data_IF_258517264744
#
_entry.id   IF_258517264744
#
_cell.length_a   1.000
_cell.length_b   1.000
_cell.length_c   1.000
_cell.angle_alpha   90.00
_cell.angle_beta   90.00
_cell.angle_gamma   90.00
#
_symmetry.space_group_name_H-M   'P 1'
#
loop_
_entity.id
_entity.type
_entity.pdbx_description
1 polymer ?
#
# COMPACT_ATOMS: atom_id res chain seq x y z
N UNK A 1 -14.79 -34.24 62.63
CA UNK A 1 -14.74 -33.13 61.85
C UNK A 1 -13.14 -32.77 61.72
N UNK A 2 -12.52 -32.82 60.42
CA UNK A 2 -11.59 -32.03 59.86
C UNK A 2 -10.79 -32.66 58.53
N UNK A 3 -11.63 -32.79 57.34
CA UNK A 3 -10.74 -32.96 56.14
C UNK A 3 -11.50 -32.74 54.73
N UNK A 4 -13.04 -31.98 54.78
CA UNK A 4 -13.32 -31.73 53.85
C UNK A 4 -13.19 -30.49 52.74
N UNK A 5 -12.52 -29.52 54.00
CA UNK A 5 -12.10 -28.44 53.10
C UNK A 5 -11.14 -28.24 52.64
N UNK A 6 -9.89 -29.12 52.92
CA UNK A 6 -8.09 -29.16 52.14
C UNK A 6 -8.74 -29.59 50.72
N UNK A 7 -9.79 -30.47 50.33
CA UNK A 7 -9.55 -30.59 48.79
C UNK A 7 -10.51 -29.58 48.21
N UNK A 8 -10.98 -28.99 48.03
CA UNK A 8 -11.62 -27.18 47.64
C UNK A 8 -10.45 -26.88 47.70
N UNK A 9 -9.32 -26.49 48.67
CA UNK A 9 -8.40 -25.62 48.75
C UNK A 9 -7.71 -25.88 47.89
N UNK A 10 -7.11 -27.09 47.52
CA UNK A 10 -6.30 -27.69 46.50
C UNK A 10 -6.50 -27.47 45.33
N UNK A 11 -7.86 -27.45 44.81
CA UNK A 11 -8.34 -27.73 43.69
C UNK A 11 -8.48 -25.70 43.39
N UNK A 12 -8.39 -25.07 44.05
CA UNK A 12 -8.70 -23.64 43.46
C UNK A 12 -7.21 -23.25 43.33
N UNK A 13 -6.19 -23.75 44.18
CA UNK A 13 -4.76 -23.23 43.98
C UNK A 13 -4.28 -23.90 42.65
N UNK A 14 -4.77 -25.19 42.56
CA UNK A 14 -4.44 -25.72 40.88
C UNK A 14 -5.19 -25.07 39.82
N UNK A 15 -5.87 -24.03 39.98
CA UNK A 15 -6.83 -23.38 38.79
C UNK A 15 -6.61 -21.90 38.84
N UNK A 16 -5.76 -21.75 39.72
CA UNK A 16 -5.49 -20.33 39.27
C UNK A 16 -4.02 -20.13 39.08
N UNK A 17 -3.31 -21.58 39.68
CA UNK A 17 -1.91 -21.64 39.21
C UNK A 17 -2.07 -21.96 37.37
N UNK A 18 -3.03 -22.55 37.26
CA UNK A 18 -3.05 -23.26 35.73
C UNK A 18 -3.37 -21.71 34.73
N UNK A 19 -4.86 -21.27 35.44
CA UNK A 19 -4.85 -19.92 34.53
C UNK A 19 -3.75 -18.89 34.63
N UNK A 20 -2.85 -18.81 35.50
CA UNK A 20 -1.82 -17.75 35.46
C UNK A 20 -1.05 -18.25 34.84
N UNK A 21 -0.02 -19.62 34.72
CA UNK A 21 0.69 -20.07 33.45
C UNK A 21 0.03 -19.90 32.19
N UNK A 22 -1.14 -20.25 32.08
CA UNK A 22 -1.72 -20.14 30.76
C UNK A 22 -1.84 -18.37 30.02
N UNK A 23 -1.99 -17.51 31.08
CA UNK A 23 -1.76 -16.05 30.49
C UNK A 23 -0.57 -15.65 30.84
N UNK A 24 0.35 -16.35 31.71
CA UNK A 24 1.69 -16.16 31.36
C UNK A 24 2.29 -16.19 30.08
N UNK A 25 1.93 -17.70 29.86
CA UNK A 25 2.63 -18.22 28.15
C UNK A 25 1.83 -17.52 26.77
N UNK A 26 0.38 -17.13 27.00
CA UNK A 26 -0.35 -16.33 26.48
C UNK A 26 0.67 -14.92 25.98
N UNK A 27 1.03 -14.41 26.67
CA UNK A 27 1.38 -13.20 27.10
C UNK A 27 3.18 -13.00 26.33
N UNK A 28 3.60 -14.40 27.35
CA UNK A 28 4.79 -14.87 26.55
C UNK A 28 4.88 -14.97 24.72
N UNK A 29 4.26 -15.75 24.22
CA UNK A 29 4.00 -15.98 23.10
C UNK A 29 3.20 -14.77 22.39
N UNK A 30 2.74 -13.43 22.54
CA UNK A 30 2.68 -12.75 22.47
C UNK A 30 3.73 -11.41 22.13
N UNK A 31 4.51 -11.88 23.07
CA UNK A 31 5.54 -10.87 23.16
C UNK A 31 6.88 -11.41 22.11
N UNK A 32 6.92 -12.44 22.12
CA UNK A 32 7.85 -13.37 21.39
C UNK A 32 7.31 -12.17 20.06
N UNK A 33 6.25 -12.78 19.60
CA UNK A 33 5.55 -12.52 18.09
C UNK A 33 5.88 -11.10 17.81
N UNK A 34 5.24 -10.08 18.94
CA UNK A 34 5.84 -8.33 18.76
C UNK A 34 7.53 -8.70 18.55
N UNK A 35 8.47 -8.82 19.32
CA UNK A 35 9.96 -8.94 18.76
C UNK A 35 10.24 -9.91 17.63
N UNK A 36 9.60 -10.47 17.17
CA UNK A 36 9.70 -11.07 15.60
C UNK A 36 9.68 -10.06 14.84
N UNK A 37 7.99 -9.76 14.57
CA UNK A 37 8.06 -8.31 13.99
C UNK A 37 8.48 -7.24 14.01
N UNK A 38 9.12 -6.75 15.15
CA UNK A 38 9.60 -5.81 15.30
C UNK A 38 11.42 -5.88 14.05
N UNK A 39 11.91 -7.16 14.57
CA UNK A 39 13.32 -7.36 13.77
C UNK A 39 12.70 -7.33 12.31
N UNK A 40 11.92 -8.03 12.22
CA UNK A 40 11.51 -8.06 10.43
C UNK A 40 11.33 -6.72 9.70
N UNK A 41 10.34 -6.16 10.70
CA UNK A 41 10.43 -4.35 10.23
C UNK A 41 11.47 -3.76 10.13
N UNK A 42 12.41 -3.82 10.77
CA UNK A 42 13.72 -2.92 11.47
C UNK A 42 14.98 -3.86 9.68
N UNK A 43 14.49 -5.00 9.80
CA UNK A 43 15.10 -5.77 8.79
C UNK A 43 14.49 -5.55 7.13
N UNK A 44 13.37 -5.11 6.94
CA UNK A 44 12.54 -4.78 6.10
C UNK A 44 13.38 -3.27 6.05
N UNK A 45 13.22 -2.16 6.96
CA UNK A 45 13.32 -0.42 6.82
C UNK A 45 14.97 -0.97 6.25
N UNK A 46 16.09 -1.66 6.70
CA UNK A 46 17.13 -1.69 6.36
C UNK A 46 17.31 -1.84 4.55
N UNK A 47 16.64 -3.14 4.46
CA UNK A 47 16.60 -3.33 2.89
C UNK A 47 15.87 -2.41 1.92
N UNK A 48 14.71 -1.84 2.23
CA UNK A 48 14.81 -0.47 1.59
C UNK A 48 15.19 1.00 1.49
N UNK A 49 16.13 1.01 2.72
CA UNK A 49 17.24 1.79 2.53
C UNK A 49 17.88 1.96 1.10
N UNK A 50 19.10 0.33 1.50
CA UNK A 50 19.85 -0.28 0.47
C UNK A 50 18.98 0.03 -0.63
N UNK A 51 18.21 -0.41 -1.00
CA UNK A 51 17.17 -0.28 -2.41
C UNK A 51 16.66 1.16 -3.13
N UNK A 52 16.76 2.30 -2.02
CA UNK A 52 16.44 3.96 -2.00
C UNK A 52 17.57 4.37 -2.67
N UNK A 53 18.71 4.19 -1.34
CA UNK A 53 20.21 4.40 -2.01
C UNK A 53 21.02 3.72 -3.44
N UNK A 54 21.01 2.44 -4.11
CA UNK A 54 21.28 1.81 -5.23
C UNK A 54 20.15 2.40 -5.97
N UNK A 55 19.24 3.28 -5.94
CA UNK A 55 18.06 3.80 -7.07
C UNK A 55 18.69 5.07 -7.20
N UNK A 56 18.98 5.71 -6.16
CA UNK A 56 19.26 7.17 -6.38
C UNK A 56 20.78 7.31 -7.46
N UNK A 57 21.97 6.00 -6.87
CA UNK A 57 23.07 6.21 -7.41
C UNK A 57 22.47 5.74 -8.88
N UNK A 58 21.93 4.52 -9.55
CA UNK A 58 21.54 4.72 -10.93
C UNK A 58 20.91 5.69 -11.32
N UNK A 59 20.07 6.07 -11.00
CA UNK A 59 19.57 7.63 -11.78
C UNK A 59 20.94 8.61 -12.24
N UNK A 60 21.67 8.97 -11.20
CA UNK A 60 22.97 9.33 -11.37
C UNK A 60 23.76 8.39 -12.91
N UNK A 61 23.54 7.79 -12.49
CA UNK A 61 24.54 6.93 -13.41
C UNK A 61 23.60 6.83 -15.21
N UNK A 62 22.67 7.24 -14.83
CA UNK A 62 21.48 6.54 -16.03
C UNK A 62 21.12 8.73 -16.72
N UNK A 63 21.53 9.74 -15.84
CA UNK A 63 21.63 10.99 -16.18
C UNK A 63 23.04 11.39 -16.37
N UNK A 64 23.97 11.00 -16.04
CA UNK A 64 25.03 11.37 -16.91
C UNK A 64 25.39 10.13 -18.54
N UNK A 65 24.96 9.00 -18.93
CA UNK A 65 25.12 8.89 -19.46
C UNK A 65 24.10 9.04 -20.55
N UNK A 66 22.67 10.29 -20.08
CA UNK A 66 22.21 10.82 -21.01
C UNK A 66 22.67 12.22 -21.18
N UNK A 67 23.39 12.77 -20.31
CA UNK A 67 24.45 13.94 -20.93
C UNK A 67 25.36 13.70 -21.95
N UNK A 68 26.25 12.32 -21.65
CA UNK A 68 27.18 12.60 -22.86
C UNK A 68 26.29 12.06 -23.72
N UNK A 69 25.23 11.06 -24.34
CA UNK A 69 24.43 11.26 -25.27
C UNK A 69 24.45 12.31 -25.68
N UNK A 70 23.66 12.92 -25.24
CA UNK A 70 22.92 14.83 -25.79
C UNK A 70 24.41 15.13 -26.42
N UNK A 71 25.95 14.84 -25.62
CA UNK A 71 27.01 15.66 -25.93
C UNK A 71 27.40 15.25 -27.08
N UNK A 72 27.26 13.89 -27.33
CA UNK A 72 27.64 13.29 -28.47
C UNK A 72 26.73 13.58 -30.02
N UNK A 73 25.39 13.80 -29.84
CA UNK A 73 24.44 14.44 -30.59
C UNK A 73 24.38 16.20 -31.10
N UNK A 74 25.21 16.47 -29.61
CA UNK A 74 25.64 18.02 -30.17
C UNK A 74 26.53 18.09 -31.13
N UNK A 75 27.73 17.32 -30.48
CA UNK A 75 28.99 17.23 -31.54
C UNK A 75 28.56 16.92 -33.04
N UNK A 76 27.92 15.75 -33.41
CA UNK A 76 27.73 15.44 -34.47
C UNK A 76 26.26 16.21 -35.38
N UNK A 77 26.06 17.22 -35.03
CA UNK A 77 24.95 18.30 -35.88
C UNK A 77 25.86 19.39 -36.77
N UNK A 78 27.18 18.79 -36.57
CA UNK A 78 28.43 19.53 -38.03
C UNK A 78 28.27 18.92 -39.17
N UNK A 79 28.18 17.57 -39.31
CA UNK A 79 28.44 16.93 -40.37
C UNK A 79 27.73 15.86 -41.09
N UNK A 80 27.43 15.56 -42.51
CA UNK A 80 26.64 14.55 -43.06
C UNK A 80 27.30 13.47 -43.11
N UNK A 81 28.24 12.79 -42.71
CA UNK A 81 28.63 11.75 -42.39
C UNK A 81 28.79 11.57 -41.58
N UNK A 82 28.15 11.82 -40.18
CA UNK A 82 28.49 11.02 -38.92
C UNK A 82 27.23 10.11 -38.80
N UNK A 83 25.79 10.08 -39.46
CA UNK A 83 24.94 8.91 -39.51
C UNK A 83 24.91 7.73 -39.60
N UNK A 84 26.23 6.99 -40.32
CA UNK A 84 26.64 5.76 -40.04
C UNK A 84 27.26 5.81 -38.40
N UNK A 85 28.65 6.07 -38.48
CA UNK A 85 28.91 6.19 -37.20
C UNK A 85 27.65 6.20 -35.87
N UNK A 86 26.85 7.06 -35.62
CA UNK A 86 26.11 7.09 -35.13
C UNK A 86 25.57 5.97 -34.03
N UNK A 87 25.25 5.19 -35.18
CA UNK A 87 25.02 3.52 -35.35
C UNK A 87 25.68 2.76 -34.40
N UNK A 88 26.69 2.77 -34.82
CA UNK A 88 27.84 1.65 -33.93
C UNK A 88 28.29 2.04 -32.47
N UNK A 89 28.62 3.49 -32.55
CA UNK A 89 28.49 3.55 -31.17
C UNK A 89 27.62 4.01 -30.23
N UNK A 90 26.40 4.13 -30.65
CA UNK A 90 25.23 4.09 -30.37
C UNK A 90 24.88 2.42 -29.50
N UNK A 91 25.00 1.47 -30.39
CA UNK A 91 25.24 0.19 -30.41
C UNK A 91 25.68 0.06 -29.22
N UNK A 92 27.07 0.22 -29.51
CA UNK A 92 28.21 0.09 -28.71
C UNK A 92 27.57 0.40 -26.90
N UNK A 93 27.22 1.43 -26.82
CA UNK A 93 26.76 2.05 -25.55
C UNK A 93 25.52 1.44 -25.20
N UNK A 94 24.33 0.62 -25.93
CA UNK A 94 23.68 0.26 -26.26
C UNK A 94 23.58 -1.31 -25.41
N UNK A 95 24.45 -1.94 -25.86
CA UNK A 95 25.36 -3.10 -25.97
C UNK A 95 26.28 -2.96 -24.42
N UNK A 96 27.17 -2.14 -24.06
CA UNK A 96 27.64 -2.21 -22.64
C UNK A 96 26.38 -1.65 -21.67
N UNK A 97 25.24 -1.18 -22.02
CA UNK A 97 24.51 -1.05 -20.70
C UNK A 97 23.54 -2.34 -20.98
N UNK A 98 23.17 -3.10 -21.89
CA UNK A 98 22.83 -4.78 -21.48
C UNK A 98 23.66 -5.90 -21.45
N UNK A 99 25.01 -5.37 -21.29
CA UNK A 99 25.82 -6.40 -20.30
C UNK A 99 26.65 -6.22 -19.45
N UNK A 100 26.79 -4.86 -18.88
CA UNK A 100 26.77 -4.48 -17.53
C UNK A 100 25.23 -5.24 -17.26
N UNK A 101 25.46 -6.70 -16.67
CA UNK A 101 25.08 -7.64 -15.43
C UNK A 101 23.83 -6.60 -14.49
N UNK A 102 22.40 -6.67 -15.12
CA UNK A 102 21.55 -6.31 -14.70
C UNK A 102 21.37 -6.69 -13.16
N UNK A 103 21.71 -6.51 -12.37
CA UNK A 103 21.03 -7.02 -10.67
C UNK A 103 19.73 -5.67 -10.80
N UNK A 104 18.87 -6.14 -10.66
CA UNK A 104 17.92 -6.11 -11.20
C UNK A 104 17.29 -5.16 -9.61
N UNK A 105 16.94 -3.84 -9.57
CA UNK A 105 16.91 -3.34 -8.69
C UNK A 105 15.29 -4.00 -8.41
N UNK A 106 14.89 -4.18 -6.88
CA UNK A 106 13.80 -4.53 -6.17
C UNK A 106 12.49 -3.54 -6.94
N UNK A 107 12.64 -3.68 -8.22
CA UNK A 107 11.35 -3.00 -8.89
C UNK A 107 9.78 -3.29 -8.79
N UNK A 108 8.94 -3.29 -8.92
CA UNK A 108 7.42 -3.73 -8.59
C UNK A 108 7.57 -4.79 -9.59
N UNK A 109 8.41 -4.75 -11.08
CA UNK A 109 8.72 -5.98 -11.91
C UNK A 109 9.58 -7.12 -11.56
N UNK A 110 10.01 -6.62 -10.35
CA UNK A 110 11.03 -8.17 -10.23
C UNK A 110 9.84 -8.76 -9.52
N UNK A 111 9.17 -8.40 -8.14
CA UNK A 111 8.36 -9.16 -8.17
C UNK A 111 6.85 -9.49 -8.67
N UNK A 112 6.85 -8.58 -9.44
CA UNK A 112 5.52 -8.96 -10.53
C UNK A 112 5.45 -8.68 -12.30
N UNK A 113 6.63 -9.61 -12.22
CA UNK A 113 7.27 -9.66 -13.98
C UNK A 113 6.11 -10.03 -14.41
N UNK A 114 5.13 -10.01 -14.84
CA UNK A 114 3.99 -10.24 -15.61
C UNK A 114 3.44 -8.51 -16.01
N UNK A 115 4.03 -7.37 -15.22
CA UNK A 115 3.29 -6.22 -15.56
C UNK A 115 4.07 -5.96 -16.93
N UNK A 116 5.54 -6.22 -17.09
CA UNK A 116 6.13 -6.09 -18.35
C UNK A 116 5.62 -5.91 -19.66
N UNK A 117 4.31 -7.17 -19.47
CA UNK A 117 3.44 -8.02 -20.67
C UNK A 117 2.79 -6.41 -21.29
N UNK A 118 2.12 -5.54 -19.99
CA UNK A 118 1.05 -4.42 -20.53
C UNK A 118 1.79 -3.27 -20.13
N UNK A 119 2.35 -2.51 -20.49
CA UNK A 119 2.43 -1.03 -20.58
C UNK A 119 1.43 -0.14 -19.11
N UNK A 120 0.93 -0.40 -19.72
CA UNK A 120 -0.89 0.07 -19.05
C UNK A 120 -1.46 -0.60 -17.39
N UNK A 121 -0.37 -1.62 -17.27
CA UNK A 121 -1.21 -2.49 -16.09
C UNK A 121 -0.70 -2.06 -14.92
N UNK A 122 -0.23 -0.75 -14.28
CA UNK A 122 0.53 0.21 -13.42
C UNK A 122 -0.79 1.49 -13.69
N UNK A 123 -1.46 1.93 -14.27
CA UNK A 123 -2.42 3.16 -14.60
C UNK A 123 -4.08 2.26 -14.66
N UNK A 124 -4.72 2.81 -13.73
CA UNK A 124 -6.07 2.84 -13.89
C UNK A 124 -6.63 2.64 -14.93
N UNK A 125 -7.70 1.53 -14.90
CA UNK A 125 -8.89 1.29 -16.17
C UNK A 125 -10.00 2.35 -15.89
N UNK A 126 -10.40 2.53 -14.98
CA UNK A 126 -11.42 3.64 -14.15
C UNK A 126 -10.57 4.89 -13.05
N UNK A 127 -10.84 5.75 -13.63
CA UNK A 127 -10.21 6.99 -12.65
C UNK A 127 -11.43 8.32 -12.85
N UNK A 128 -12.28 8.62 -12.01
CA UNK A 128 -13.01 9.45 -11.30
C UNK A 128 -12.15 10.71 -10.65
N UNK A 129 -12.38 11.64 -10.54
CA UNK A 129 -12.19 12.84 -9.42
C UNK A 129 -10.95 13.41 -10.06
N UNK A 130 -10.84 14.61 -9.32
CA UNK A 130 -10.28 16.03 -10.11
C UNK A 130 -8.57 15.67 -9.63
N UNK A 131 -7.88 14.89 -9.29
CA UNK A 131 -6.38 14.23 -9.26
C UNK A 131 -5.54 15.24 -8.56
N UNK A 132 -6.50 16.02 -7.21
CA UNK A 132 -5.79 16.61 -6.25
C UNK A 132 -4.57 16.13 -5.45
N UNK A 133 -3.50 17.20 -5.11
CA UNK A 133 -2.01 16.40 -4.80
C UNK A 133 -2.23 17.91 -3.40
N UNK A 134 -1.03 17.48 -2.80
CA UNK A 134 -0.30 18.42 -2.29
C UNK A 134 -1.47 18.77 0.03
N UNK A 135 -2.39 17.50 -0.19
CA UNK A 135 -2.65 17.51 1.01
C UNK A 135 -1.73 16.92 2.24
N UNK A 136 -2.01 16.83 3.05
CA UNK A 136 -1.46 16.01 4.52
C UNK A 136 -1.90 15.16 4.45
N UNK A 137 -2.67 14.25 4.55
CA UNK A 137 -3.46 13.31 4.71
C UNK A 137 -4.16 12.46 3.59
N UNK A 138 -3.76 11.28 2.67
CA UNK A 138 -4.11 10.30 1.62
C UNK A 138 -5.01 9.45 2.81
N UNK A 139 -6.02 8.61 2.13
CA UNK A 139 -6.92 8.05 3.18
C UNK A 139 -6.98 7.47 1.71
N UNK A 140 -6.59 5.96 2.10
CA UNK A 140 -7.17 4.68 0.96
C UNK A 140 -8.33 3.59 1.47
N UNK A 141 -9.01 3.93 0.56
CA UNK A 141 -10.37 3.05 1.30
C UNK A 141 -10.84 1.95 -0.24
N UNK A 142 -9.85 0.75 0.22
CA UNK A 142 -10.50 -0.44 -0.87
C UNK A 142 -11.74 -1.04 -0.27
N UNK A 143 -12.38 -1.32 -1.55
CA UNK A 143 -13.84 -1.95 -1.51
C UNK A 143 -13.78 -3.16 -2.83
N UNK A 144 -14.88 -4.26 -2.25
CA UNK A 144 -14.48 -5.27 -3.22
C UNK A 144 -16.27 -6.16 -3.23
N UNK A 145 -16.56 -7.01 -4.30
CA UNK A 145 -17.97 -7.01 -4.44
C UNK A 145 -18.67 -8.06 -3.07
N UNK A 146 -19.33 -7.73 -2.86
CA UNK A 146 -19.82 -8.05 -1.25
C UNK A 146 -21.22 -8.88 -1.76
N UNK A 147 -21.40 -9.86 -1.33
CA UNK A 147 -22.91 -10.82 -1.57
C UNK A 147 -23.78 -9.92 -1.15
N UNK A 148 -23.88 -9.65 0.02
CA UNK A 148 -24.90 -9.28 0.49
C UNK A 148 -25.38 -7.59 0.68
N UNK A 149 -24.52 -7.23 1.07
CA UNK A 149 -24.59 -5.43 1.18
C UNK A 149 -23.17 -5.04 0.93
N UNK A 150 -23.17 -4.27 0.88
CA UNK A 150 -22.49 -2.82 0.21
C UNK A 150 -22.31 -1.94 2.03
N UNK A 151 -20.82 -1.55 2.46
CA UNK A 151 -21.15 -0.84 3.74
C UNK A 151 -20.07 0.39 3.25
N UNK A 152 -19.23 0.42 2.01
CA UNK A 152 -19.12 1.79 1.49
C UNK A 152 -19.07 3.25 1.57
N UNK A 153 -20.52 3.26 1.45
CA UNK A 153 -21.35 4.59 1.47
C UNK A 153 -21.60 5.31 2.69
N UNK A 154 -22.01 3.98 4.01
CA UNK A 154 -22.20 4.21 5.35
C UNK A 154 -20.52 4.87 5.64
N UNK A 155 -19.43 4.30 5.60
CA UNK A 155 -18.23 4.34 5.94
C UNK A 155 -17.39 5.62 5.34
N UNK A 156 -17.95 6.02 3.88
CA UNK A 156 -17.69 7.42 3.50
C UNK A 156 -18.35 8.77 4.33
N UNK A 157 -19.65 8.20 4.54
CA UNK A 157 -20.37 9.98 5.40
C UNK A 157 -19.65 9.50 6.46
N UNK A 158 -19.55 8.61 7.40
CA UNK A 158 -18.89 8.59 8.67
C UNK A 158 -17.59 9.08 8.54
N UNK A 159 -16.76 9.02 7.48
CA UNK A 159 -15.82 9.73 7.30
C UNK A 159 -15.57 11.47 7.04
N UNK A 160 -16.90 11.78 6.13
CA UNK A 160 -16.54 13.06 5.50
C UNK A 160 -17.71 13.74 6.65
N UNK A 161 -18.21 13.68 7.26
CA UNK A 161 -19.16 14.30 8.05
C UNK A 161 -18.51 14.70 9.41
N UNK A 162 -17.56 14.04 9.90
CA UNK A 162 -16.43 14.27 10.76
C UNK A 162 -15.48 14.97 10.78
N UNK A 163 -15.53 15.50 9.20
CA UNK A 163 -14.24 16.59 8.96
C UNK A 163 -14.74 17.55 8.63
N UNK A 164 -13.91 18.55 9.53
CA UNK A 164 -14.14 20.27 8.79
C UNK A 164 -14.27 20.29 8.01
N UNK A 165 -14.28 22.20 7.56
CA UNK A 165 -14.00 22.25 6.14
C UNK A 165 -12.54 22.17 5.85
N UNK A 166 -11.71 22.70 6.52
CA UNK A 166 -10.18 23.07 6.60
C UNK A 166 -9.72 21.39 6.43
N UNK A 167 -10.22 20.74 7.47
CA UNK A 167 -9.72 19.05 7.07
C UNK A 167 -10.12 18.58 5.64
N UNK A 168 -11.28 18.57 5.03
CA UNK A 168 -11.94 18.80 4.04
C UNK A 168 -11.24 18.85 2.73
N UNK A 169 -10.06 19.92 3.09
CA UNK A 169 -8.93 20.71 1.90
C UNK A 169 -7.72 19.86 2.45
N UNK A 170 -7.60 19.43 2.96
CA UNK A 170 -5.92 19.10 3.98
C UNK A 170 -6.26 17.50 3.78
N UNK A 171 -7.11 16.65 3.12
CA UNK A 171 -7.01 15.05 3.10
C UNK A 171 -8.13 14.88 1.62
N UNK A 172 -7.39 13.88 1.13
CA UNK A 172 -8.21 13.06 -0.76
C UNK A 172 -8.58 11.68 -0.02
N UNK A 173 -9.53 11.13 -0.21
CA UNK A 173 -10.28 9.78 -0.06
C UNK A 173 -9.98 8.99 -1.68
N UNK A 174 -9.29 8.44 -1.62
CA UNK A 174 -9.13 7.24 -2.67
C UNK A 174 -9.64 6.14 -2.49
N UNK A 175 -11.25 6.08 -3.15
CA UNK A 175 -11.70 4.60 -2.95
C UNK A 175 -10.73 3.99 -4.06
N UNK A 176 -10.84 2.30 -3.83
CA UNK A 176 -10.46 1.57 -4.33
C UNK A 176 -11.35 0.44 -4.65
N UNK A 177 -11.88 0.52 -5.83
CA UNK A 177 -12.44 -0.49 -6.23
C UNK A 177 -11.87 -2.25 -6.66
N UNK A 178 -11.71 -2.89 -6.04
CA UNK A 178 -10.46 -4.20 -5.88
C UNK A 178 -11.21 -5.23 -6.79
N UNK A 179 -12.29 -4.51 -8.19
CA UNK A 179 -12.76 -5.85 -9.41
C UNK A 179 -12.25 -5.54 -10.67
N UNK A 180 -12.34 -6.19 -11.55
CA UNK A 180 -12.43 -6.08 -12.69
C UNK A 180 -13.19 -5.79 -13.94
N UNK A 181 -14.21 -6.20 -13.48
CA UNK A 181 -15.88 -6.26 -14.22
C UNK A 181 -16.25 -4.68 -14.09
N UNK A 182 -15.73 -4.69 -15.36
CA UNK A 182 -16.39 -2.84 -15.80
C UNK A 182 -17.57 -2.66 -15.46
N UNK A 183 -18.90 -3.40 -15.86
CA UNK A 183 -20.07 -3.38 -15.77
C UNK A 183 -20.36 -2.93 -13.83
N UNK A 184 -19.65 -4.03 -13.28
CA UNK A 184 -19.99 -3.80 -11.63
C UNK A 184 -18.85 -2.41 -11.14
N UNK A 185 -17.96 -2.10 -11.55
CA UNK A 185 -17.04 -0.74 -11.46
C UNK A 185 -17.91 0.37 -11.94
N UNK A 186 -18.67 0.35 -12.86
CA UNK A 186 -19.15 1.53 -13.31
C UNK A 186 -20.74 1.87 -12.77
N UNK A 187 -21.02 0.77 -11.91
CA UNK A 187 -22.25 0.40 -11.03
C UNK A 187 -21.90 0.99 -10.24
N UNK A 188 -20.97 0.77 -9.61
CA UNK A 188 -20.34 1.25 -7.62
C UNK A 188 -20.37 2.75 -8.27
N UNK A 189 -19.17 3.34 -9.32
CA UNK A 189 -18.99 4.87 -9.77
C UNK A 189 -20.61 5.33 -10.08
N UNK A 190 -21.17 5.19 -10.53
CA UNK A 190 -22.93 5.47 -10.69
C UNK A 190 -23.18 6.01 -9.29
N UNK A 191 -22.97 5.22 -8.78
CA UNK A 191 -23.40 5.18 -7.38
C UNK A 191 -23.24 5.86 -6.31
N UNK A 192 -22.00 6.16 -6.28
CA UNK A 192 -20.86 7.17 -5.48
C UNK A 192 -20.95 8.37 -6.14
N UNK A 193 -21.40 8.83 -7.63
CA UNK A 193 -21.60 10.18 -7.90
C UNK A 193 -22.77 10.57 -7.48
N UNK A 194 -23.64 9.69 -7.46
CA UNK A 194 -25.08 10.05 -7.29
C UNK A 194 -25.15 10.64 -5.76
N UNK A 195 -24.67 9.86 -4.89
CA UNK A 195 -24.36 10.42 -3.24
C UNK A 195 -23.81 11.27 -2.90
N UNK A 196 -22.45 11.59 -3.54
CA UNK A 196 -21.24 12.11 -3.22
C UNK A 196 -20.70 13.24 -4.51
N UNK A 197 -21.48 13.73 -5.21
CA UNK A 197 -21.26 14.36 -6.32
C UNK A 197 -20.72 15.89 -5.48
N UNK A 198 -20.99 16.39 -4.63
CA UNK A 198 -20.07 17.39 -4.25
C UNK A 198 -18.71 17.56 -3.81
N UNK A 199 -18.58 16.25 -2.97
CA UNK A 199 -17.13 15.09 -2.49
C UNK A 199 -16.21 15.21 -3.16
N UNK A 200 -17.21 14.65 -4.78
CA UNK A 200 -16.08 14.34 -5.70
C UNK A 200 -15.91 15.42 -6.56
N UNK A 201 -16.60 16.41 -6.84
CA UNK A 201 -16.62 17.75 -7.74
C UNK A 201 -15.85 18.72 -7.24
N UNK A 202 -15.58 18.42 -5.50
CA UNK A 202 -14.32 19.15 -4.63
C UNK A 202 -13.00 18.74 -4.73
N UNK A 203 -13.08 17.38 -5.19
CA UNK A 203 -11.71 16.78 -5.45
C UNK A 203 -11.36 16.27 -4.21
N UNK A 204 -12.48 15.69 -3.31
CA UNK A 204 -12.03 15.18 -1.52
C UNK A 204 -12.11 13.77 -1.99
N UNK A 205 -13.12 13.35 -2.47
CA UNK A 205 -13.45 11.97 -3.17
C UNK A 205 -12.81 11.39 -4.81
N UNK A 206 -12.31 11.02 -4.69
CA UNK A 206 -11.72 10.11 -5.89
C UNK A 206 -12.03 8.23 -6.00
N UNK A 207 -12.06 8.07 -6.92
CA UNK A 207 -12.24 6.61 -7.64
C UNK A 207 -11.34 6.00 -8.45
N UNK A 208 -11.30 4.84 -8.13
CA UNK A 208 -10.07 4.38 -9.06
C UNK A 208 -10.32 2.91 -9.14
N UNK A 209 -10.60 1.90 -10.76
CA UNK A 209 -10.16 0.58 -10.06
C UNK A 209 -8.71 -0.17 -11.01
N UNK A 210 -8.21 -1.09 -10.85
CA UNK A 210 -7.03 -1.60 -11.52
C UNK A 210 -7.25 -2.56 -12.79
N UNK A 211 -6.56 -2.01 -13.65
CA UNK A 211 -6.61 -2.70 -14.96
C UNK A 211 -6.82 -4.28 -14.70
N UNK A 212 -7.31 -5.88 -15.56
CA UNK A 212 -7.17 -6.67 -15.02
C UNK A 212 -5.86 -7.58 -15.64
N UNK A 213 -4.92 -6.79 -15.90
CA UNK A 213 -3.51 -7.08 -16.26
C UNK A 213 -2.61 -6.47 -15.23
N UNK A 214 -3.11 -5.96 -14.23
CA UNK A 214 -2.31 -5.44 -12.67
C UNK A 214 -1.96 -7.00 -12.12
N UNK A 215 -3.29 -7.72 -11.72
CA UNK A 215 -2.93 -9.02 -11.02
C UNK A 215 -2.36 -10.26 -11.88
N UNK A 216 -1.85 -10.60 -11.00
CA UNK A 216 -0.93 -12.12 -11.63
C UNK A 216 -2.39 -13.24 -11.82
N UNK A 217 -1.73 -14.54 -11.79
CA UNK A 217 -2.12 -15.38 -11.63
C UNK A 217 -2.63 -16.06 -10.07
N UNK A 218 -3.52 -15.72 -10.20
CA UNK A 218 -3.67 -16.47 -8.55
C UNK A 218 -4.05 -18.32 -8.00
N UNK A 219 -3.95 -18.75 -8.99
CA UNK A 219 -4.52 -20.00 -9.27
C UNK A 219 -3.45 -21.05 -8.62
N UNK A 220 -2.71 -21.24 -8.71
CA UNK A 220 -1.05 -21.49 -8.06
C UNK A 220 -0.30 -20.68 -7.04
N UNK A 221 -0.84 -20.63 -6.23
CA UNK A 221 -0.62 -20.00 -4.76
C UNK A 221 0.13 -20.99 -3.63
N UNK A 222 1.04 -20.86 -3.09
CA UNK A 222 1.90 -21.57 -2.25
C UNK A 222 0.50 -22.01 -0.79
N UNK A 223 -0.07 -22.56 -0.38
CA UNK A 223 -0.66 -22.54 1.09
C UNK A 223 0.05 -21.85 2.19
N UNK A 224 -0.08 -21.04 3.09
CA UNK A 224 0.50 -20.32 4.29
C UNK A 224 -0.34 -20.94 5.32
N UNK A 225 0.68 -20.35 6.56
CA UNK A 225 -0.39 -20.26 7.71
C UNK A 225 -1.50 -21.25 7.93
N UNK A 226 -1.48 -22.49 7.10
CA UNK A 226 -2.64 -23.22 7.68
C UNK A 226 -3.63 -23.01 6.32
N UNK A 227 -4.15 -21.82 6.51
CA UNK A 227 -5.20 -21.40 5.56
C UNK A 227 -5.63 -22.05 4.63
N UNK A 228 -6.97 -22.33 3.89
CA UNK A 228 -7.55 -22.60 2.63
C UNK A 228 -6.99 -21.83 1.49
N UNK A 229 -7.28 -22.34 0.17
CA UNK A 229 -6.59 -21.98 -1.11
C UNK A 229 -7.43 -20.74 -0.98
N UNK A 230 -8.96 -20.60 -1.36
CA UNK A 230 -9.79 -19.25 -1.50
C UNK A 230 -9.06 -18.26 -0.05
N UNK A 231 -8.43 -18.44 0.95
CA UNK A 231 -8.24 -17.57 2.06
C UNK A 231 -6.72 -16.95 2.00
N UNK A 232 -5.68 -18.04 1.20
CA UNK A 232 -4.16 -17.40 0.56
C UNK A 232 -4.79 -16.41 -0.67
N UNK A 233 -5.77 -17.10 -1.80
CA UNK A 233 -6.02 -16.09 -2.70
C UNK A 233 -6.25 -14.70 -2.49
N UNK A 234 -7.12 -14.56 -1.61
CA UNK A 234 -8.26 -13.37 -1.05
C UNK A 234 -6.93 -12.54 -0.47
N UNK A 235 -6.05 -13.52 0.64
CA UNK A 235 -5.09 -11.81 1.02
C UNK A 235 -4.22 -11.70 -0.10
N UNK A 236 -3.77 -12.63 -0.63
CA UNK A 236 -2.67 -12.65 -2.15
C UNK A 236 -3.37 -11.54 -2.78
N UNK A 237 -4.74 -11.09 -3.11
CA UNK A 237 -4.67 -10.18 -4.19
C UNK A 237 -5.29 -8.65 -3.33
N UNK A 238 -5.67 -8.69 -1.78
CA UNK A 238 -5.68 -7.83 -0.99
C UNK A 238 -4.35 -7.28 -0.55
N UNK A 239 -3.34 -7.35 -0.35
CA UNK A 239 -2.16 -7.03 -0.80
C UNK A 239 -1.96 -6.04 -2.27
N UNK A 240 -2.16 -6.65 -2.92
CA UNK A 240 -1.75 -6.20 -4.26
C UNK A 240 -2.89 -5.27 -4.90
N UNK A 241 -4.03 -5.14 -3.98
CA UNK A 241 -4.88 -3.92 -4.33
C UNK A 241 -4.23 -2.50 -3.03
N UNK A 242 -3.98 -2.92 -1.94
CA UNK A 242 -3.26 -2.16 -0.88
C UNK A 242 -2.04 -1.26 -1.54
N UNK A 243 -1.02 -2.90 -2.20
CA UNK A 243 0.05 -1.97 -2.85
C UNK A 243 0.15 -1.30 -4.44
N UNK A 244 -1.29 -1.31 -4.75
CA UNK A 244 -1.75 -0.41 -6.15
C UNK A 244 -2.50 0.88 -5.59
N UNK A 245 -3.61 1.15 -4.54
CA UNK A 245 -3.83 2.18 -4.20
C UNK A 245 -2.61 2.71 -3.38
N UNK A 246 -1.45 2.54 -2.72
CA UNK A 246 -0.84 2.88 -2.32
C UNK A 246 0.58 3.83 -3.45
N UNK A 247 0.68 2.44 -4.89
CA UNK A 247 1.26 3.63 -5.49
C UNK A 247 0.65 4.59 -6.24
N UNK A 248 -1.07 4.75 -6.20
CA UNK A 248 -1.45 5.97 -6.98
C UNK A 248 -1.48 7.03 -5.50
N UNK A 249 -1.54 6.61 -4.77
CA UNK A 249 -1.63 8.00 -3.60
C UNK A 249 -0.05 8.40 -2.94
N UNK A 250 0.84 8.24 -3.85
CA UNK A 250 2.26 8.65 -2.87
C UNK A 250 2.50 9.87 -3.28
N UNK A 251 2.52 10.45 -4.80
CA UNK A 251 2.05 11.78 -5.02
C UNK A 251 1.25 12.93 -4.93
N UNK A 252 0.37 11.91 -3.81
CA UNK A 252 -1.04 13.07 -3.46
C UNK A 252 -0.50 13.81 -2.38
N UNK A 253 -0.32 13.25 -0.92
CA UNK A 253 0.35 13.52 0.39
C UNK A 253 1.61 13.47 1.01
N UNK A 254 1.26 13.83 2.44
CA UNK A 254 2.61 13.70 3.35
C UNK A 254 2.56 12.05 3.40
N UNK A 255 1.48 11.98 4.19
CA UNK A 255 0.94 10.67 4.63
C UNK A 255 -0.20 10.27 4.54
N UNK A 256 -0.11 8.37 4.39
CA UNK A 256 -0.89 7.65 4.04
C UNK A 256 -1.55 6.91 4.51
N UNK A 257 -3.05 6.86 4.99
CA UNK A 257 -3.60 5.79 5.85
C UNK A 257 -4.20 4.89 5.52
N UNK A 258 -4.07 3.71 5.45
CA UNK A 258 -4.83 2.87 4.70
C UNK A 258 -6.29 2.47 5.97
N UNK A 259 -7.54 2.60 4.82
CA UNK A 259 -8.65 1.77 5.74
C UNK A 259 -9.22 0.93 5.26
N UNK A 260 -10.50 0.26 5.80
CA UNK A 260 -11.43 -0.70 4.90
C UNK A 260 -12.12 0.45 4.76
N UNK A 261 -13.46 -0.69 3.91
CA UNK A 261 -15.02 -0.15 3.89
C UNK A 261 -16.10 -0.13 4.65
N UNK A 262 -15.68 -1.08 5.59
CA UNK A 262 -16.83 -1.57 6.90
C UNK A 262 -16.31 -0.36 8.11
N UNK A 263 -15.75 0.47 8.49
CA UNK A 263 -15.47 1.47 9.33
C UNK A 263 -16.18 2.13 9.66
N UNK A 264 -16.69 2.49 11.13
CA UNK A 264 -16.33 3.98 11.85
C UNK A 264 -15.70 4.82 12.66
N UNK A 265 -15.47 5.84 11.95
CA UNK A 265 -14.55 6.99 12.12
C UNK A 265 -15.54 7.60 13.51
N UNK A 266 -14.62 7.87 14.70
CA UNK A 266 -14.81 9.18 15.84
C UNK A 266 -14.55 10.16 15.28
N UNK A 267 -15.36 11.32 16.80
CA UNK A 267 -15.13 12.49 16.31
C UNK A 267 -13.94 12.88 16.06
N UNK A 268 -12.83 14.06 15.35
CA UNK A 268 -11.53 14.39 15.38
C UNK A 268 -10.97 13.45 15.30
N UNK A 269 -11.29 12.65 14.08
CA UNK A 269 -10.38 11.49 14.01
C UNK A 269 -8.74 11.81 13.29
N UNK A 270 -9.44 12.68 12.42
CA UNK A 270 -8.51 13.62 11.76
C UNK A 270 -7.20 14.04 12.13
N UNK A 271 -8.03 15.54 12.93
CA UNK A 271 -7.09 15.92 13.92
C UNK A 271 -5.55 15.30 15.07
N UNK A 272 -6.76 14.12 15.33
CA UNK A 272 -5.82 13.33 16.18
C UNK A 272 -4.79 12.54 15.71
N UNK A 273 -5.00 11.86 14.61
CA UNK A 273 -4.02 11.62 13.70
C UNK A 273 -2.76 12.43 13.28
N UNK A 274 -2.72 13.10 13.06
CA UNK A 274 -2.47 14.39 11.75
C UNK A 274 -1.65 14.61 13.18
N UNK A 275 -1.95 15.06 14.08
CA UNK A 275 -1.42 15.68 15.40
C UNK A 275 -0.25 15.01 16.31
N UNK A 276 -0.92 13.32 16.24
CA UNK A 276 0.17 12.41 16.22
C UNK A 276 1.07 12.09 15.42
N UNK A 277 0.65 11.95 13.88
CA UNK A 277 1.96 11.94 13.33
C UNK A 277 2.97 13.15 13.38
N UNK A 278 2.44 14.16 13.39
CA UNK A 278 3.37 15.17 13.63
C UNK A 278 4.34 16.04 15.34
N UNK A 279 3.66 15.02 15.91
CA UNK A 279 4.61 14.70 17.41
C UNK A 279 5.59 14.03 16.90
N UNK A 280 5.61 12.98 16.66
CA UNK A 280 6.38 11.98 16.25
C UNK A 280 7.45 12.28 14.86
N UNK A 281 7.13 13.79 14.63
CA UNK A 281 8.13 13.96 13.19
C UNK A 281 9.27 13.73 13.00
N UNK A 282 9.97 13.83 14.44
CA UNK A 282 11.44 14.14 14.39
C UNK A 282 11.76 12.90 15.28
N UNK A 283 11.00 11.32 14.79
CA UNK A 283 11.22 10.45 14.92
C UNK A 283 11.65 9.20 14.27
N UNK A 284 12.37 8.34 14.27
CA UNK A 284 12.27 7.52 12.77
C UNK A 284 11.20 6.01 12.89
N UNK A 285 10.30 6.65 12.05
CA UNK A 285 9.39 5.80 12.16
C UNK A 285 9.22 5.10 10.44
N UNK A 286 8.18 4.07 10.73
CA UNK A 286 7.59 3.82 9.58
C UNK A 286 6.64 3.45 9.09
N UNK A 287 5.97 3.39 9.96
CA UNK A 287 4.37 3.10 9.91
C UNK A 287 3.97 3.53 11.78
N UNK A 288 2.83 4.05 11.71
CA UNK A 288 2.23 4.19 12.67
C UNK A 288 0.83 3.64 13.05
N UNK A 289 0.28 3.37 14.27
CA UNK A 289 -0.91 2.25 14.29
C UNK A 289 -1.89 3.10 14.92
N UNK A 290 -3.51 3.46 14.40
CA UNK A 290 -3.97 3.71 15.03
C UNK A 290 -5.66 2.89 15.50
N UNK A 291 -5.61 1.80 14.95
CA UNK A 291 -6.12 0.33 14.78
C UNK A 291 -5.56 -0.77 15.57
N UNK A 292 -6.45 -1.70 16.21
CA UNK A 292 -5.89 -2.47 16.96
C UNK A 292 -6.26 -3.90 15.98
N UNK A 293 -6.86 -3.77 14.61
CA UNK A 293 -7.18 -4.61 13.97
C UNK A 293 -6.54 -4.59 12.93
N UNK A 294 -6.37 -5.64 12.44
CA UNK A 294 -5.43 -6.00 10.90
C UNK A 294 -4.49 -4.70 10.29
N UNK A 295 -4.67 -3.95 9.13
CA UNK A 295 -3.86 -3.30 8.53
C UNK A 295 -4.62 -2.15 8.82
N UNK A 296 -6.02 -2.05 8.92
CA UNK A 296 -7.03 -0.69 9.31
C UNK A 296 -6.24 -0.06 9.98
N UNK A 297 -6.04 1.34 9.88
CA UNK A 297 -5.80 2.75 10.49
C UNK A 297 -3.74 2.79 10.57
N UNK A 298 -3.47 2.12 9.73
CA UNK A 298 -2.24 2.47 9.10
C UNK A 298 -1.22 2.84 8.06
#
# INVERSE_FOLDING_TARGET
MRLRNGTVATVLVFITTFLSLSWYTAWQNGKEKLIAYQREFHALKERLRIAEHRTLQRSSELNAILEQFRRAVAETNGSKNAMNNFSDETLKLLKELTSRKSLQVPNIYYHLPHLLKNEGSLQPSVQVGLGRTGVSIVMGIPTVKRKVKSYLTETLHSLIDKLSPEEKLDCVMVVFIGETDLDYVNSVVASLEKEFSTEMNSGLVEVIAPPATYYPDLTNLKETFGDSKERVRWRTKQNLDYCFLMMYAQKKGVYYIQLEDDIVVKQNYFSTIKNFALQLASEDWMILEFSQLGFIGK
#
